data_IF_357616917994
#
_entry.id   IF_357616917994
#
_cell.length_a   1.000
_cell.length_b   1.000
_cell.length_c   1.000
_cell.angle_alpha   90.00
_cell.angle_beta   90.00
_cell.angle_gamma   90.00
#
_symmetry.space_group_name_H-M   'P 1'
#
loop_
_entity.id
_entity.type
_entity.pdbx_description
1 polymer ?
#
# COMPACT_ATOMS: atom_id res chain seq x y z
N UNK A 1 -10.32 0.57 -8.24
CA UNK A 1 -11.01 -0.38 -6.69
C UNK A 1 -9.76 -1.97 -7.07
N UNK A 2 -8.66 -1.67 -5.87
CA UNK A 2 -7.57 -2.71 -5.85
C UNK A 2 -8.82 -4.13 -5.38
N UNK A 3 -9.08 -5.51 -6.01
CA UNK A 3 -10.06 -6.21 -5.85
C UNK A 3 -8.99 -7.00 -4.26
N UNK A 4 -9.62 -8.02 -3.66
CA UNK A 4 -9.29 -8.19 -2.66
C UNK A 4 -8.35 -9.57 -2.91
N UNK A 5 -7.42 -9.31 -2.23
CA UNK A 5 -5.91 -10.10 -2.37
C UNK A 5 -5.83 -11.74 -1.56
N UNK A 6 -5.97 -12.49 -2.00
CA UNK A 6 -6.19 -13.68 -1.28
C UNK A 6 -4.80 -14.26 -1.17
N UNK A 7 -4.27 -15.20 0.18
CA UNK A 7 -3.09 -15.64 0.70
C UNK A 7 -2.76 -16.19 2.09
N UNK A 8 -2.20 -17.29 2.28
CA UNK A 8 -1.88 -18.14 3.37
C UNK A 8 -1.07 -17.96 4.39
N UNK A 9 -1.32 -18.21 5.81
CA UNK A 9 -0.84 -17.77 6.74
C UNK A 9 0.25 -18.33 6.73
N UNK A 10 1.88 -17.27 6.86
CA UNK A 10 3.28 -17.92 7.11
C UNK A 10 3.53 -18.28 5.51
N UNK A 11 3.00 -17.91 4.78
CA UNK A 11 3.21 -17.60 3.04
C UNK A 11 3.48 -15.88 3.23
N UNK A 12 4.16 -15.28 2.27
CA UNK A 12 4.68 -14.76 0.72
C UNK A 12 3.47 -13.47 0.56
N UNK A 13 2.67 -12.78 0.78
CA UNK A 13 1.50 -12.13 -0.02
C UNK A 13 1.65 -11.13 -0.27
N UNK A 14 1.12 -10.82 -2.06
CA UNK A 14 2.18 -9.51 -2.49
C UNK A 14 1.07 -8.73 -3.52
N UNK A 15 0.93 -7.73 -3.09
CA UNK A 15 0.07 -6.60 -3.03
C UNK A 15 0.27 -4.90 -4.27
N UNK A 16 -0.08 -5.54 -5.00
CA UNK A 16 0.33 -4.37 -6.34
C UNK A 16 -0.71 -2.85 -6.61
N UNK A 17 -0.06 -2.02 -7.17
CA UNK A 17 -1.38 -0.81 -7.14
C UNK A 17 -0.30 0.26 -7.96
N UNK A 18 -0.77 1.48 -8.30
CA UNK A 18 -0.05 2.56 -8.34
C UNK A 18 -0.81 4.10 -7.74
N UNK A 19 0.06 4.93 -7.74
CA UNK A 19 0.15 6.59 -6.98
C UNK A 19 0.36 7.16 -7.91
N UNK A 20 -0.59 8.15 -7.86
CA UNK A 20 -0.29 9.80 -9.03
C UNK A 20 -0.99 10.70 -7.85
N UNK A 21 0.10 12.09 -8.34
CA UNK A 21 -0.80 13.03 -8.17
C UNK A 21 -0.77 14.46 -9.19
N UNK A 22 -1.88 14.84 -9.83
CA UNK A 22 -1.81 15.08 -10.78
C UNK A 22 -1.25 16.52 -11.01
N UNK A 23 0.14 16.20 -11.70
CA UNK A 23 0.82 17.79 -11.98
C UNK A 23 1.84 17.70 -10.98
N UNK A 24 1.94 16.83 -9.77
CA UNK A 24 3.27 16.85 -8.94
C UNK A 24 3.77 15.36 -8.90
N UNK A 25 5.20 15.53 -8.53
CA UNK A 25 5.61 13.99 -8.19
C UNK A 25 5.05 13.46 -7.24
N UNK A 26 4.79 12.10 -6.89
CA UNK A 26 4.46 11.57 -6.17
C UNK A 26 6.12 11.18 -4.95
N UNK A 27 5.90 11.69 -3.57
CA UNK A 27 7.36 11.72 -2.92
C UNK A 27 7.70 10.73 -2.25
N UNK A 28 6.23 9.80 -2.07
CA UNK A 28 7.11 9.01 -0.93
C UNK A 28 5.14 8.31 -1.05
N UNK A 29 5.11 6.92 -1.19
CA UNK A 29 4.13 6.14 -0.61
C UNK A 29 4.21 5.49 0.93
N UNK A 30 3.15 5.17 1.21
CA UNK A 30 2.72 5.05 3.18
C UNK A 30 2.07 3.69 3.05
N UNK A 31 2.66 2.97 4.18
CA UNK A 31 1.59 1.68 3.79
C UNK A 31 1.21 1.63 5.63
N UNK A 32 -0.21 1.23 5.49
CA UNK A 32 -0.74 1.34 7.45
C UNK A 32 -0.98 -0.32 7.21
N UNK A 33 -0.80 -0.81 8.13
CA UNK A 33 -1.67 -2.24 8.46
C UNK A 33 -2.36 -2.27 9.88
N UNK A 34 -2.71 -1.17 10.26
CA UNK A 34 -3.32 -0.75 11.53
C UNK A 34 -4.55 -0.16 11.43
N UNK A 35 -5.19 -0.04 10.37
CA UNK A 35 -6.30 1.16 9.95
C UNK A 35 -5.65 2.79 10.33
N UNK A 36 -4.17 2.91 9.78
CA UNK A 36 -3.86 4.13 10.03
C UNK A 36 -3.25 4.77 10.97
N UNK A 37 -3.23 3.97 12.31
CA UNK A 37 -2.57 4.11 13.77
C UNK A 37 -0.79 4.34 13.40
N UNK A 38 -0.11 3.63 12.48
CA UNK A 38 1.30 3.82 11.92
C UNK A 38 0.99 3.35 10.64
N UNK A 39 2.25 4.93 9.97
CA UNK A 39 2.38 4.48 8.51
C UNK A 39 4.43 4.40 8.57
N UNK A 40 4.29 3.38 7.49
CA UNK A 40 5.70 2.97 6.75
C UNK A 40 5.75 4.08 6.01
N UNK A 41 6.82 4.39 5.68
CA UNK A 41 7.30 5.68 4.23
C UNK A 41 8.40 5.07 3.65
N UNK A 42 7.59 4.90 1.95
CA UNK A 42 8.70 4.37 0.86
C UNK A 42 8.84 5.28 0.02
N UNK A 43 9.96 6.38 0.15
CA UNK A 43 10.46 7.20 -0.90
C UNK A 43 10.44 6.61 -2.37
N UNK A 44 10.22 7.72 -3.26
CA UNK A 44 9.97 7.52 -4.25
C UNK A 44 10.59 8.16 -5.00
N UNK A 45 12.32 8.72 -5.09
CA UNK A 45 13.15 9.29 -5.80
C UNK A 45 12.80 9.03 -7.27
N UNK A 46 12.92 10.58 -8.00
CA UNK A 46 12.99 10.19 -9.66
C UNK A 46 11.39 10.05 -9.54
N UNK A 47 10.50 10.22 -9.18
CA UNK A 47 9.18 10.35 -9.83
C UNK A 47 8.86 11.37 -10.33
N UNK A 48 8.43 11.05 -11.50
CA UNK A 48 7.95 12.55 -12.55
C UNK A 48 6.70 12.68 -11.71
N UNK A 49 6.07 14.04 -12.43
CA UNK A 49 4.69 14.61 -12.21
C UNK A 49 4.03 13.95 -13.13
N UNK A 50 4.24 13.45 -14.48
CA UNK A 50 3.50 13.25 -15.78
C UNK A 50 3.39 11.44 -15.77
N UNK A 51 4.06 10.71 -14.64
CA UNK A 51 4.25 9.14 -14.68
C UNK A 51 3.03 8.96 -13.41
N UNK A 52 2.97 7.63 -13.28
CA UNK A 52 2.56 7.05 -12.08
C UNK A 52 3.38 6.19 -11.08
N UNK A 53 3.40 6.54 -9.96
CA UNK A 53 4.38 5.09 -9.31
C UNK A 53 3.43 4.05 -8.98
N UNK A 54 4.43 2.93 -10.34
CA UNK A 54 3.95 1.77 -9.86
C UNK A 54 5.08 1.42 -8.45
N UNK A 55 3.96 0.53 -7.47
CA UNK A 55 4.86 -0.13 -6.25
C UNK A 55 4.25 -1.54 -5.95
N UNK A 56 4.73 -2.42 -5.49
CA UNK A 56 4.72 -3.86 -5.30
C UNK A 56 4.73 -3.72 -3.80
N UNK A 57 4.08 -4.54 -2.68
CA UNK A 57 4.47 -4.39 -1.33
C UNK A 57 4.02 -5.94 -1.09
N UNK A 58 5.02 -6.76 -0.56
CA UNK A 58 4.84 -7.99 0.30
C UNK A 58 5.06 -8.02 1.66
N UNK A 59 4.66 -8.72 1.94
CA UNK A 59 4.16 -8.95 3.48
C UNK A 59 3.94 -10.79 3.90
N UNK A 60 4.39 -11.45 4.76
CA UNK A 60 4.14 -12.40 5.56
C UNK A 60 3.34 -12.51 6.89
N UNK A 61 1.44 -12.81 6.43
CA UNK A 61 0.95 -12.75 7.54
C UNK A 61 0.90 -13.53 8.46
N UNK A 62 1.03 -13.25 9.30
CA UNK A 62 1.55 -14.54 11.13
C UNK A 62 0.17 -15.27 11.07
N UNK A 63 -0.76 -15.14 10.88
CA UNK A 63 -2.46 -15.91 11.26
C UNK A 63 -3.30 -15.73 10.22
N UNK A 64 -4.39 -16.96 10.04
CA UNK A 64 -5.67 -16.65 9.32
C UNK A 64 -5.93 -15.23 9.56
N UNK A 65 -7.33 -14.87 8.50
CA UNK A 65 -7.69 -13.74 8.59
C UNK A 65 -8.16 -13.02 7.54
N UNK A 66 -8.60 -11.79 7.75
CA UNK A 66 -8.65 -10.28 7.25
C UNK A 66 -8.03 -9.25 7.48
N UNK A 67 -6.81 -8.88 6.94
CA UNK A 67 -6.39 -7.75 7.07
C UNK A 67 -6.33 -6.82 5.92
N UNK A 68 -6.37 -5.26 6.85
CA UNK A 68 -6.65 -4.05 5.56
C UNK A 68 -5.48 -3.72 5.60
N UNK A 69 -4.65 -3.60 4.74
CA UNK A 69 -3.48 -2.72 4.02
C UNK A 69 -4.41 -1.27 3.83
N UNK A 70 -3.97 0.07 4.56
CA UNK A 70 -4.04 1.32 3.73
C UNK A 70 -3.02 1.46 2.87
N UNK A 71 -3.39 2.29 1.45
CA UNK A 71 -2.28 3.42 0.91
C UNK A 71 -2.55 4.33 0.51
N UNK A 72 -1.73 5.29 0.82
CA UNK A 72 -1.45 6.71 0.52
C UNK A 72 -0.43 7.25 -0.48
N UNK A 73 -0.31 8.35 -0.87
CA UNK A 73 0.62 9.20 -1.96
C UNK A 73 0.71 10.02 -0.32
N UNK A 74 2.13 10.59 -0.65
CA UNK A 74 2.48 11.90 -0.24
C UNK A 74 3.19 13.05 -1.26
N UNK A 75 3.07 13.82 -1.08
CA UNK A 75 3.18 14.95 -2.14
C UNK A 75 4.54 15.74 -1.29
N UNK A 76 5.39 16.37 -2.30
CA UNK A 76 6.84 16.52 -2.11
C UNK A 76 6.88 17.61 -0.57
N UNK A 77 5.45 18.18 -0.62
CA UNK A 77 5.50 19.39 0.54
C UNK A 77 4.70 18.35 2.10
N UNK A 78 5.02 17.15 1.73
CA UNK A 78 4.32 16.16 3.11
C UNK A 78 2.85 15.85 3.18
N UNK A 79 2.12 16.54 2.68
CA UNK A 79 0.96 16.04 2.52
C UNK A 79 0.62 14.79 2.27
N UNK A 80 -0.28 13.85 2.67
CA UNK A 80 -0.63 12.71 2.32
C UNK A 80 -2.27 12.87 1.55
N UNK A 81 -2.17 12.08 0.88
CA UNK A 81 -3.71 11.94 0.33
C UNK A 81 -4.63 11.74 1.36
N UNK A 82 -5.96 12.51 1.16
CA UNK A 82 -6.96 12.76 2.51
C UNK A 82 -7.70 11.15 2.55
N UNK A 83 -7.72 10.47 1.53
CA UNK A 83 -8.24 9.13 1.41
C UNK A 83 -7.33 8.23 1.20
N UNK A 84 -7.12 7.34 2.00
CA UNK A 84 -6.37 6.18 1.29
C UNK A 84 -6.70 5.18 0.95
N UNK A 85 -6.67 4.85 -0.13
CA UNK A 85 -7.04 3.34 -0.89
C UNK A 85 -6.87 2.19 0.50
N UNK A 86 -7.57 1.20 0.21
CA UNK A 86 -8.22 -0.14 0.96
C UNK A 86 -7.67 -1.08 0.45
N UNK A 87 -7.18 -2.01 0.81
CA UNK A 87 -6.82 -3.54 0.46
C UNK A 87 -7.32 -4.42 1.12
N UNK A 88 -8.17 -5.38 0.83
CA UNK A 88 -8.56 -6.25 1.79
C UNK A 88 -7.93 -7.74 1.46
N UNK A 89 -7.19 -8.01 2.65
CA UNK A 89 -6.38 -9.54 2.11
C UNK A 89 -6.48 -10.59 3.06
N UNK A 90 -7.55 -11.38 2.45
CA UNK A 90 -8.18 -13.05 3.19
C UNK A 90 -7.47 -13.66 2.66
N UNK A 91 -6.89 -13.94 4.15
CA UNK A 91 -5.85 -15.19 4.37
C UNK A 91 -6.30 -16.43 5.26
N UNK A 92 -5.82 -17.54 4.34
CA UNK A 92 -6.35 -18.42 4.61
C UNK A 92 -5.43 -19.43 5.51
N UNK A 93 -5.79 -20.17 6.62
CA UNK A 93 -5.02 -20.65 7.23
C UNK A 93 -4.08 -21.97 6.66
N UNK A 94 -2.59 -21.64 7.40
CA UNK A 94 -1.60 -22.67 6.99
C UNK A 94 -2.33 -23.59 6.67
N UNK A 95 -1.97 -24.59 5.72
CA UNK A 95 -2.41 -26.33 4.67
C UNK A 95 -0.90 -27.15 5.27
#
# INVERSE_FOLDING_TARGET
MIGTVRGEAGRPVTVEGYAQDFGFPVAAVQFSCDDGGTWTTYDTPDAADDRNVNWTFTFTPPRSGRYELLVRAVSADGRATPQPARVAVDVAPAR
#
